data_IF_539616900517
#
_entry.id   IF_539616900517
#
_cell.length_a   1.000
_cell.length_b   1.000
_cell.length_c   1.000
_cell.angle_alpha   90.00
_cell.angle_beta   90.00
_cell.angle_gamma   90.00
#
_symmetry.space_group_name_H-M   'P 1'
#
loop_
_entity.id
_entity.type
_entity.pdbx_description
1 polymer ?
#
# COMPACT_ATOMS: atom_id res chain seq x y z
N UNK A 1 10.54 -3.15 -4.16
CA UNK A 1 10.13 -2.24 -5.35
C UNK A 1 9.24 -1.32 -5.42
N UNK A 2 8.24 -1.50 -5.69
CA UNK A 2 7.21 -1.47 -6.03
C UNK A 2 6.50 0.05 -5.55
N UNK A 3 6.66 -0.68 -3.54
CA UNK A 3 6.24 0.65 -3.01
C UNK A 3 7.65 1.67 -2.54
N UNK A 4 8.22 1.31 -2.70
CA UNK A 4 9.53 2.31 -2.70
C UNK A 4 9.13 3.44 -3.61
N UNK A 5 9.13 2.78 -4.95
CA UNK A 5 9.13 3.99 -6.21
C UNK A 5 7.41 4.91 -6.24
N UNK A 6 6.49 3.96 -5.32
CA UNK A 6 5.35 4.79 -5.35
C UNK A 6 5.51 5.90 -4.00
N UNK A 7 6.48 5.75 -2.78
CA UNK A 7 6.57 6.49 -1.98
C UNK A 7 7.32 7.83 -2.29
N UNK A 8 8.35 7.28 -3.32
CA UNK A 8 9.45 8.41 -3.58
C UNK A 8 8.43 9.38 -4.88
N UNK A 9 7.28 8.70 -5.60
CA UNK A 9 6.46 9.71 -6.17
C UNK A 9 5.78 10.67 -5.17
N UNK A 10 5.02 10.18 -4.90
CA UNK A 10 4.59 10.77 -2.96
C UNK A 10 5.63 12.01 -2.49
N UNK A 11 6.64 11.88 -2.19
CA UNK A 11 7.69 12.47 -1.32
C UNK A 11 7.42 13.99 -2.24
N UNK A 12 7.31 13.89 -3.87
CA UNK A 12 7.16 14.82 -4.67
C UNK A 12 5.73 15.92 -4.45
N UNK A 13 4.72 15.35 -3.63
CA UNK A 13 3.56 15.89 -3.38
C UNK A 13 3.64 16.36 -2.26
N UNK A 14 3.22 17.74 -1.57
CA UNK A 14 2.90 17.85 -0.47
C UNK A 14 1.96 17.24 0.65
N UNK A 15 2.49 16.06 0.59
CA UNK A 15 1.73 14.91 1.76
C UNK A 15 2.63 14.52 2.68
N UNK A 16 2.33 14.64 3.97
CA UNK A 16 3.42 13.94 4.98
C UNK A 16 2.80 12.08 4.38
N UNK A 17 4.27 11.84 4.45
CA UNK A 17 4.64 10.09 4.27
C UNK A 17 5.36 9.21 5.12
N UNK A 18 4.98 8.19 5.25
CA UNK A 18 6.30 7.34 6.43
C UNK A 18 6.35 6.57 5.33
N UNK A 19 7.33 5.94 5.28
CA UNK A 19 7.40 4.53 4.50
C UNK A 19 7.67 3.12 5.50
N UNK A 20 6.91 2.39 5.45
CA UNK A 20 6.96 0.64 6.47
C UNK A 20 8.01 0.38 5.95
N UNK A 21 9.40 -0.16 6.31
CA UNK A 21 9.73 -1.18 5.69
C UNK A 21 9.77 -2.47 6.09
N UNK A 22 9.47 -2.78 7.19
CA UNK A 22 9.29 -3.74 8.07
C UNK A 22 10.55 -4.44 8.43
N UNK A 23 11.87 -3.95 7.81
CA UNK A 23 13.50 -4.51 8.15
C UNK A 23 12.98 -4.74 9.96
N UNK A 24 14.38 -5.73 10.37
CA UNK A 24 13.99 -6.38 11.53
C UNK A 24 12.75 -5.94 12.30
N UNK A 25 11.60 -6.21 11.88
CA UNK A 25 9.91 -6.13 12.66
C UNK A 25 9.88 -5.43 13.22
N UNK A 26 10.83 -3.92 12.34
CA UNK A 26 10.30 -2.71 13.42
C UNK A 26 8.97 -1.97 12.97
N UNK A 27 8.28 -2.72 12.13
CA UNK A 27 6.86 -1.88 11.86
C UNK A 27 5.89 -1.44 12.87
N UNK A 28 6.33 -2.23 13.80
CA UNK A 28 4.77 -1.85 14.90
C UNK A 28 5.61 -0.62 15.86
N UNK A 29 7.14 -0.09 15.75
CA UNK A 29 7.49 1.17 16.19
C UNK A 29 7.25 2.12 14.92
N UNK A 30 7.34 1.91 13.49
CA UNK A 30 7.04 2.87 12.18
C UNK A 30 5.45 2.69 12.33
N UNK A 31 4.38 1.95 13.08
CA UNK A 31 3.24 2.39 12.41
C UNK A 31 2.47 2.86 13.74
N UNK A 32 3.35 3.10 15.33
CA UNK A 32 2.76 3.53 16.66
C UNK A 32 2.12 4.76 16.68
N UNK A 33 2.14 5.58 15.58
CA UNK A 33 1.68 7.12 15.88
C UNK A 33 0.66 6.89 14.70
N UNK A 34 0.14 5.70 13.47
CA UNK A 34 -0.85 5.78 13.15
C UNK A 34 -1.93 6.10 13.79
N UNK A 35 -2.58 7.12 13.16
CA UNK A 35 -3.92 7.49 13.36
C UNK A 35 -5.28 7.28 12.66
N UNK A 36 -6.71 7.67 13.13
CA UNK A 36 -7.86 7.04 12.24
C UNK A 36 -7.61 8.44 11.06
N UNK A 37 -7.20 9.45 11.33
CA UNK A 37 -6.88 10.22 10.11
C UNK A 37 -5.54 9.99 8.93
N UNK A 38 -4.77 8.98 9.24
CA UNK A 38 -4.20 8.01 8.67
C UNK A 38 -4.66 7.38 7.33
N UNK A 39 -3.81 6.91 6.42
CA UNK A 39 -4.01 5.55 5.57
C UNK A 39 -3.09 4.86 5.22
N UNK A 40 -3.44 3.80 6.12
CA UNK A 40 -2.10 2.53 5.60
C UNK A 40 -2.07 2.39 3.73
N UNK A 41 -1.15 2.42 3.32
CA UNK A 41 -1.39 1.91 1.83
C UNK A 41 -0.60 0.53 1.89
N UNK A 42 -0.88 -0.39 1.35
CA UNK A 42 -0.24 -1.80 1.15
C UNK A 42 -0.03 -1.93 -0.02
N UNK A 43 0.81 -2.64 -0.72
CA UNK A 43 1.43 -3.33 -1.62
C UNK A 43 1.35 -4.52 -0.98
N UNK A 44 1.13 -5.76 -1.97
CA UNK A 44 1.17 -7.12 -1.05
C UNK A 44 0.53 -8.03 -2.12
N UNK A 45 1.30 -8.88 -2.62
CA UNK A 45 1.05 -9.82 -3.67
C UNK A 45 0.94 -11.68 -2.97
N UNK A 46 0.64 -12.54 -3.26
CA UNK A 46 1.19 -13.93 -2.49
C UNK A 46 2.22 -14.39 -3.20
N UNK A 47 3.20 -14.80 -2.11
CA UNK A 47 2.73 -15.45 -1.09
C UNK A 47 2.43 -14.21 0.47
N UNK A 48 1.06 -14.30 0.93
CA UNK A 48 0.91 -12.90 1.99
C UNK A 48 1.72 -13.16 3.43
N UNK A 49 2.46 -12.21 3.43
CA UNK A 49 2.99 -12.62 4.51
C UNK A 49 2.86 -12.24 6.18
N UNK A 50 3.27 -12.89 7.03
CA UNK A 50 2.15 -12.49 7.97
C UNK A 50 2.69 -10.92 8.75
N UNK A 51 3.57 -10.08 8.66
CA UNK A 51 4.03 -9.07 8.85
C UNK A 51 2.65 -8.27 8.03
N UNK A 52 2.56 -8.21 7.20
CA UNK A 52 1.87 -7.42 6.38
C UNK A 52 0.45 -7.59 7.04
N UNK A 53 -0.01 -8.77 7.21
CA UNK A 53 -1.41 -8.90 8.10
C UNK A 53 -1.27 -8.33 8.88
N UNK A 54 -0.31 -8.05 10.25
CA UNK A 54 -0.50 -7.60 11.29
C UNK A 54 -0.10 -6.52 11.55
N UNK A 55 0.66 -5.98 10.21
CA UNK A 55 -0.19 -4.47 9.66
C UNK A 55 -0.94 -3.45 9.67
N UNK A 56 -2.11 -4.22 8.67
CA UNK A 56 -3.42 -4.38 8.19
C UNK A 56 -4.37 -4.34 9.57
N UNK A 57 -4.03 -5.46 10.76
CA UNK A 57 -4.44 -5.69 12.23
C UNK A 57 -4.50 -4.27 12.81
N UNK A 58 -3.19 -3.76 13.06
CA UNK A 58 -2.49 -2.84 13.54
C UNK A 58 -3.13 -1.17 13.03
N UNK A 59 -3.17 -1.59 11.60
CA UNK A 59 -4.20 0.11 11.21
C UNK A 59 -5.48 -0.02 11.33
N UNK A 60 -6.66 -1.36 11.28
CA UNK A 60 -7.79 -1.30 11.68
C UNK A 60 -7.90 -1.04 13.01
N UNK A 61 -7.31 -2.01 14.14
CA UNK A 61 -7.67 -1.67 15.14
C UNK A 61 -7.12 0.12 15.74
N UNK A 62 -6.17 0.81 15.27
CA UNK A 62 -6.15 2.37 15.19
C UNK A 62 -7.32 3.14 14.24
N UNK A 63 -8.35 2.63 13.85
CA UNK A 63 -9.32 2.77 12.69
C UNK A 63 -8.49 3.78 11.65
N UNK A 64 -7.76 3.71 11.47
CA UNK A 64 -6.67 4.26 10.09
C UNK A 64 -7.10 3.38 9.21
N UNK A 65 -7.55 4.33 7.72
CA UNK A 65 -8.06 4.23 6.53
C UNK A 65 -6.81 2.80 5.98
N UNK A 66 -7.65 2.07 5.07
CA UNK A 66 -7.04 0.88 4.60
C UNK A 66 -6.90 0.66 3.11
N UNK A 67 -5.97 1.27 2.47
CA UNK A 67 -6.12 0.92 0.31
C UNK A 67 -5.04 -0.15 0.73
N UNK A 68 -5.24 -1.53 0.06
CA UNK A 68 -4.65 -2.35 -0.72
C UNK A 68 -4.83 -2.83 -1.71
N UNK A 69 -3.57 -3.16 -2.65
CA UNK A 69 -3.31 -3.72 -4.25
C UNK A 69 -2.67 -4.93 -3.89
N UNK A 70 -3.50 -5.79 -4.60
CA UNK A 70 -3.20 -6.97 -4.27
C UNK A 70 -3.44 -7.71 -5.80
N UNK A 71 -3.50 -8.63 -5.78
CA UNK A 71 -3.56 -10.29 -6.83
C UNK A 71 -4.98 -11.00 -6.67
N UNK A 72 -5.59 -10.76 -5.86
CA UNK A 72 -7.19 -10.97 -5.73
C UNK A 72 -7.68 -10.43 -4.35
N UNK A 73 -8.77 -10.19 -4.81
CA UNK A 73 -10.29 -10.02 -3.93
C UNK A 73 -10.28 -10.16 -2.86
N UNK A 74 -10.20 -11.85 -3.06
CA UNK A 74 -10.14 -12.62 -1.66
C UNK A 74 -8.97 -13.24 -0.86
N UNK A 75 -7.92 -11.78 -1.11
CA UNK A 75 -6.90 -12.19 -0.37
C UNK A 75 -7.46 -11.86 1.39
N UNK A 76 -6.11 -12.26 2.69
CA UNK A 76 -6.97 -12.17 3.56
C UNK A 76 -6.55 -10.50 3.88
N UNK A 77 -5.64 -9.85 3.37
CA UNK A 77 -5.55 -8.10 3.11
C UNK A 77 -6.63 -7.49 2.54
N UNK A 78 -7.23 -8.13 1.84
CA UNK A 78 -8.40 -7.35 1.09
C UNK A 78 -9.72 -6.85 1.89
N UNK A 79 -9.73 -7.90 3.24
CA UNK A 79 -11.02 -8.08 4.16
C UNK A 79 -11.19 -7.15 5.12
N UNK A 80 -9.71 -6.59 5.32
CA UNK A 80 -9.76 -5.54 6.35
C UNK A 80 -8.99 -4.35 5.69
N UNK A 81 -9.44 -3.98 4.17
CA UNK A 81 -8.94 -2.94 3.42
C UNK A 81 -10.67 -1.95 2.92
N UNK A 82 -10.61 -0.84 3.47
CA UNK A 82 -11.72 -0.03 2.84
C UNK A 82 -11.80 0.02 1.32
N UNK A 83 -10.44 0.19 0.72
CA UNK A 83 -10.35 0.38 -0.81
C UNK A 83 -9.62 -1.12 -1.46
N UNK A 84 -9.76 -1.84 -1.78
CA UNK A 84 -8.65 -3.00 -2.38
C UNK A 84 -9.07 -2.91 -3.94
N UNK A 85 -7.76 -2.43 -4.48
CA UNK A 85 -7.53 -2.76 -5.91
C UNK A 85 -6.67 -3.70 -6.36
N UNK A 86 -6.86 -4.91 -6.99
CA UNK A 86 -6.90 -5.84 -7.28
C UNK A 86 -6.02 -5.88 -8.85
N UNK A 87 -5.08 -6.08 -8.83
CA UNK A 87 -4.06 -6.16 -10.52
C UNK A 87 -3.67 -7.36 -10.54
N UNK A 88 -4.56 -7.65 -11.83
CA UNK A 88 -3.73 -9.19 -11.93
C UNK A 88 -2.55 -8.91 -13.04
N UNK A 89 -1.84 -9.78 -13.07
CA UNK A 89 -0.14 -9.63 -13.81
C UNK A 89 0.41 -10.79 -14.08
N UNK A 90 0.71 -10.84 -15.17
CA UNK A 90 1.18 -12.41 -15.76
C UNK A 90 2.17 -12.86 -15.23
N UNK A 91 1.95 -13.81 -14.90
CA UNK A 91 2.74 -14.95 -14.10
C UNK A 91 3.19 -15.84 -14.53
N UNK A 92 4.84 -15.94 -14.69
CA UNK A 92 5.61 -17.16 -15.36
C UNK A 92 6.36 -17.27 -14.54
N UNK A 93 5.76 -19.00 -13.70
CA UNK A 93 6.46 -19.11 -12.34
C UNK A 93 6.58 -18.15 -11.30
N UNK A 94 7.71 -18.21 -11.02
CA UNK A 94 8.05 -16.97 -9.77
C UNK A 94 8.23 -15.37 -10.46
N UNK A 95 8.14 -15.75 -11.80
CA UNK A 95 8.33 -14.44 -12.34
C UNK A 95 7.17 -13.44 -12.49
N UNK A 96 6.76 -12.55 -11.62
CA UNK A 96 5.39 -11.28 -12.40
C UNK A 96 6.08 -10.28 -12.96
N UNK A 97 5.17 -9.79 -14.20
CA UNK A 97 5.30 -8.71 -14.40
C UNK A 97 4.35 -7.94 -13.47
N UNK A 98 5.30 -6.82 -12.83
CA UNK A 98 5.07 -5.48 -11.79
C UNK A 98 4.72 -4.54 -13.23
N UNK A 99 4.38 -4.08 -14.52
CA UNK A 99 4.08 -3.09 -15.22
C UNK A 99 2.84 -2.85 -14.97
N UNK A 100 1.69 -3.38 -14.93
CA UNK A 100 -0.07 -3.01 -14.53
C UNK A 100 0.37 -2.11 -13.38
N UNK A 101 0.79 -2.95 -12.10
CA UNK A 101 1.15 -2.61 -11.02
C UNK A 101 1.74 -0.46 -10.83
N UNK A 102 2.48 -0.67 -11.87
CA UNK A 102 3.43 0.41 -11.56
C UNK A 102 2.67 1.61 -12.63
N UNK A 103 2.15 1.14 -13.37
CA UNK A 103 1.02 1.54 -14.07
C UNK A 103 -0.07 2.25 -13.34
N UNK A 104 -0.53 1.71 -12.47
CA UNK A 104 -1.81 2.75 -11.77
C UNK A 104 -1.05 3.21 -10.91
N UNK A 105 0.16 3.03 -9.77
CA UNK A 105 0.73 3.95 -9.12
C UNK A 105 1.37 4.67 -9.47
N UNK A 106 1.40 4.85 -11.00
CA UNK A 106 1.87 6.38 -11.46
C UNK A 106 0.40 6.96 -12.08
N UNK A 107 -0.72 6.72 -12.09
CA UNK A 107 -1.59 7.27 -12.72
C UNK A 107 -2.49 8.02 -11.19
N UNK A 108 -2.01 6.98 -9.73
CA UNK A 108 -2.56 7.01 -8.46
C UNK A 108 -1.82 8.88 -8.21
N UNK A 109 -0.67 8.54 -8.10
CA UNK A 109 0.24 9.50 -7.86
C UNK A 109 -0.09 10.90 -8.62
N UNK A 110 -0.31 10.55 -10.26
CA UNK A 110 -0.81 12.09 -10.90
C UNK A 110 -2.13 12.23 -10.24
N UNK A 111 -3.23 11.66 -10.49
CA UNK A 111 -4.16 11.78 -9.46
C UNK A 111 -4.48 12.52 -8.75
N UNK A 112 -3.66 11.60 -7.61
CA UNK A 112 -3.80 12.99 -6.57
C UNK A 112 -3.11 13.71 -6.65
N UNK A 113 -1.98 14.42 -6.93
CA UNK A 113 -1.28 15.62 -7.38
C UNK A 113 -2.04 16.38 -7.88
N UNK A 114 -2.87 16.02 -9.02
CA UNK A 114 -3.78 17.02 -9.82
C UNK A 114 -4.53 17.45 -8.39
N UNK A 115 -5.54 16.80 -7.54
CA UNK A 115 -6.87 16.47 -6.93
C UNK A 115 -5.77 18.10 -5.87
N UNK A 116 -4.93 17.22 -5.08
CA UNK A 116 -4.36 18.35 -4.38
C UNK A 116 -3.46 19.98 -4.60
N UNK A 117 -3.64 20.22 -5.69
CA UNK A 117 -3.14 21.65 -6.56
C UNK A 117 -4.22 22.07 -6.87
N UNK A 118 -5.37 21.89 -6.64
CA UNK A 118 -6.66 22.30 -7.05
C UNK A 118 -7.47 22.91 -5.66
N UNK A 119 -6.69 22.63 -4.75
CA UNK A 119 -6.97 23.54 -3.35
C UNK A 119 -5.41 24.81 -2.93
#
# INVERSE_FOLDING_TARGET
MLRAIFFHALSHIPCETVFVNCLGGMYKEQLRNITHRDVLFGIHFHPYSEEMQKMCEIAAYKEAKQIIVTDSPISPLASLSDVCLTVKEAQIKMFRSQTSTLCLLQALSVAFAFRKKSH
#
